data_IF_769133243920
#
_entry.id   IF_769133243920
#
_cell.length_a   1.000
_cell.length_b   1.000
_cell.length_c   1.000
_cell.angle_alpha   90.00
_cell.angle_beta   90.00
_cell.angle_gamma   90.00
#
_symmetry.space_group_name_H-M   'P 1'
#
loop_
_entity.id
_entity.type
_entity.pdbx_description
1 polymer ?
#
# COMPACT_ATOMS: atom_id res chain seq x y z
N UNK A 1 1.44 -15.34 -12.41
CA UNK A 1 1.00 -14.11 -11.89
C UNK A 1 -0.16 -13.96 -11.69
N UNK A 2 -0.69 -13.92 -10.43
CA UNK A 2 -1.78 -12.65 -9.71
C UNK A 2 -1.68 -10.90 -10.46
N UNK A 3 -3.07 -10.97 -10.69
CA UNK A 3 -3.42 -9.76 -11.47
C UNK A 3 -4.43 -8.98 -10.43
N UNK A 4 -4.08 -7.90 -9.58
CA UNK A 4 -4.90 -7.22 -8.28
C UNK A 4 -5.37 -5.95 -9.05
N UNK A 5 -6.91 -5.93 -8.47
CA UNK A 5 -7.43 -5.23 -9.12
C UNK A 5 -8.14 -4.31 -8.12
N UNK A 6 -7.63 -2.91 -7.84
CA UNK A 6 -7.58 -2.14 -7.08
C UNK A 6 -8.58 -0.66 -7.43
N UNK A 7 -9.01 0.06 -6.65
CA UNK A 7 -9.20 1.56 -6.81
C UNK A 7 -8.72 2.34 -5.39
N UNK A 8 -8.77 3.25 -6.08
CA UNK A 8 -8.56 4.25 -4.32
C UNK A 8 -9.71 5.20 -3.90
N UNK A 9 -10.35 5.81 -3.14
CA UNK A 9 -11.45 6.77 -2.60
C UNK A 9 -10.28 7.86 -1.80
N UNK A 10 -10.23 8.98 -2.34
CA UNK A 10 -9.13 9.71 -1.73
C UNK A 10 -10.00 10.52 -0.23
N UNK A 11 -9.32 11.33 0.07
CA UNK A 11 -9.88 11.86 1.79
C UNK A 11 -11.38 11.50 2.06
N UNK A 12 -11.26 10.02 2.69
CA UNK A 12 -12.68 9.46 3.28
C UNK A 12 -13.07 9.89 4.68
N UNK A 13 -13.77 10.36 4.58
CA UNK A 13 -14.58 10.47 6.39
C UNK A 13 -14.58 9.23 7.18
N UNK A 14 -13.23 8.76 7.89
CA UNK A 14 -13.03 7.66 8.62
C UNK A 14 -13.76 7.33 9.28
N UNK A 15 -14.49 7.98 9.92
CA UNK A 15 -16.17 7.55 11.01
C UNK A 15 -17.47 7.23 10.41
N UNK A 16 -17.31 8.11 8.93
CA UNK A 16 -18.66 7.97 8.24
C UNK A 16 -18.58 6.42 7.35
N UNK A 17 -17.27 6.48 7.01
CA UNK A 17 -17.05 5.19 6.15
C UNK A 17 -17.14 3.62 6.51
N UNK A 18 -16.49 3.72 7.93
CA UNK A 18 -16.46 2.64 8.74
C UNK A 18 -17.71 2.26 9.40
N UNK A 19 -18.60 3.15 9.81
CA UNK A 19 -19.82 3.07 10.37
C UNK A 19 -21.06 2.59 8.72
N UNK A 20 -20.52 2.91 7.66
CA UNK A 20 -21.25 2.41 6.47
C UNK A 20 -21.19 1.03 6.32
N UNK A 21 -20.29 0.57 6.02
CA UNK A 21 -19.21 -0.54 6.27
C UNK A 21 -19.87 -1.59 6.76
N UNK A 22 -19.94 -1.42 8.17
CA UNK A 22 -19.72 -2.18 9.02
C UNK A 22 -21.82 -1.93 9.19
N UNK A 23 -22.55 -1.52 8.86
CA UNK A 23 -23.91 -1.26 8.83
C UNK A 23 -24.26 -2.71 7.76
N UNK A 24 -23.44 -2.58 6.44
CA UNK A 24 -23.96 -3.02 5.51
C UNK A 24 -22.84 -4.54 5.81
N UNK A 25 -22.67 -4.89 6.81
CA UNK A 25 -22.03 -5.95 7.69
C UNK A 25 -20.99 -6.54 6.56
N UNK A 26 -20.05 -5.68 6.78
CA UNK A 26 -18.55 -5.86 6.30
C UNK A 26 -18.08 -5.76 7.80
N UNK A 27 -16.92 -7.16 7.70
CA UNK A 27 -16.44 -7.92 8.74
C UNK A 27 -14.98 -7.44 8.93
N UNK A 28 -14.89 -6.41 9.69
CA UNK A 28 -13.51 -6.16 10.37
C UNK A 28 -12.56 -7.18 10.75
N UNK A 29 -11.14 -7.29 9.71
CA UNK A 29 -10.60 -8.68 9.52
C UNK A 29 -9.09 -8.31 10.43
N UNK A 30 -8.34 -6.96 10.36
CA UNK A 30 -7.50 -7.03 11.17
C UNK A 30 -6.76 -5.54 11.16
N UNK A 31 -6.03 -4.68 11.62
CA UNK A 31 -5.38 -3.21 11.92
C UNK A 31 -4.26 -3.94 12.15
N UNK A 32 -2.87 -3.38 11.15
CA UNK A 32 -1.76 -3.05 11.04
C UNK A 32 -1.38 -1.74 10.84
N UNK A 33 0.06 -1.50 11.97
CA UNK A 33 1.04 -1.01 11.87
C UNK A 33 1.74 -1.20 11.39
N UNK A 34 1.83 -0.50 9.97
CA UNK A 34 3.39 -1.22 8.71
C UNK A 34 4.78 0.04 9.16
N UNK A 35 5.70 -0.78 8.69
CA UNK A 35 6.88 -0.07 9.26
C UNK A 35 7.62 -0.66 7.58
N UNK A 36 8.29 0.06 6.75
CA UNK A 36 9.29 -0.82 5.54
C UNK A 36 10.40 0.13 5.22
N UNK A 37 11.25 -0.23 5.05
CA UNK A 37 12.75 0.39 4.51
C UNK A 37 12.64 0.06 3.08
N UNK A 38 12.89 0.93 2.48
CA UNK A 38 12.89 0.61 0.95
C UNK A 38 14.76 1.19 0.61
N UNK A 39 15.22 0.71 -0.56
CA UNK A 39 16.38 0.25 -0.57
C UNK A 39 16.70 0.35 -2.11
N UNK A 40 17.58 1.26 -2.73
CA UNK A 40 18.08 1.28 -4.38
C UNK A 40 19.15 -0.37 -4.36
N UNK A 41 18.86 -0.58 -6.02
CA UNK A 41 20.07 -1.75 -5.83
C UNK A 41 21.49 -0.67 -5.92
N UNK A 42 22.80 -1.38 -5.96
CA UNK A 42 23.65 -1.16 -6.06
C UNK A 42 25.09 -1.79 -6.86
N UNK A 43 24.84 -0.57 -8.24
CA UNK A 43 24.54 0.16 -8.96
C UNK A 43 23.03 0.28 -9.12
N UNK A 44 22.44 1.40 -8.85
CA UNK A 44 20.45 1.16 -9.21
C UNK A 44 20.35 0.99 -10.39
N UNK A 45 19.22 0.45 -10.29
CA UNK A 45 18.07 -0.10 -11.54
C UNK A 45 17.31 0.82 -11.56
N UNK A 46 16.82 0.83 -12.64
CA UNK A 46 15.70 1.86 -13.19
C UNK A 46 14.27 0.62 -13.04
N UNK A 47 13.37 1.29 -12.29
CA UNK A 47 11.98 0.54 -11.88
C UNK A 47 11.94 -0.70 -10.40
N UNK A 48 13.14 -1.05 -10.05
CA UNK A 48 13.48 -2.33 -9.52
C UNK A 48 14.55 -1.88 -7.94
N UNK A 49 13.92 -2.17 -7.13
CA UNK A 49 14.16 -1.77 -5.63
C UNK A 49 14.08 -2.98 -4.65
N UNK A 50 14.50 -3.02 -3.39
CA UNK A 50 14.22 -3.96 -2.35
C UNK A 50 13.57 -3.13 -1.66
N UNK A 51 12.25 -3.95 -1.12
CA UNK A 51 11.52 -3.53 0.22
C UNK A 51 12.05 -4.67 1.41
N UNK A 52 12.09 -3.95 2.87
CA UNK A 52 11.95 -4.27 3.70
C UNK A 52 10.80 -3.64 4.91
N UNK A 53 9.73 -5.02 5.00
CA UNK A 53 8.74 -4.54 5.09
C UNK A 53 8.26 -5.90 6.45
N UNK A 54 7.69 -4.83 7.64
CA UNK A 54 6.52 -5.35 8.27
C UNK A 54 5.41 -5.21 9.37
N UNK A 55 4.79 -5.54 9.74
CA UNK A 55 3.23 -5.52 10.25
C UNK A 55 3.64 -5.67 12.17
N UNK A 56 4.31 -5.78 12.05
CA UNK A 56 4.50 -6.72 13.35
C UNK A 56 4.39 -7.63 13.93
N UNK A 57 3.34 -8.44 13.18
CA UNK A 57 3.72 -9.73 12.86
C UNK A 57 4.24 -10.83 12.02
N UNK A 58 4.42 -10.51 10.78
CA UNK A 58 4.67 -10.35 9.80
C UNK A 58 6.33 -10.06 9.25
N UNK A 59 7.19 -10.27 8.90
CA UNK A 59 8.13 -9.38 8.02
C UNK A 59 8.31 -10.35 6.69
N UNK A 60 8.86 -9.46 5.57
CA UNK A 60 8.98 -10.09 4.43
C UNK A 60 10.07 -9.03 3.75
N UNK A 61 11.04 -9.98 2.89
CA UNK A 61 12.28 -8.59 2.30
C UNK A 61 11.25 -9.51 0.80
N UNK A 62 11.14 -8.49 0.18
CA UNK A 62 10.90 -8.32 -1.33
C UNK A 62 11.87 -7.46 -2.31
N UNK A 63 12.64 -8.27 -3.28
CA UNK A 63 12.63 -7.08 -4.37
C UNK A 63 11.52 -7.29 -5.91
N UNK A 64 10.94 -5.74 -5.77
CA UNK A 64 10.28 -5.38 -6.66
C UNK A 64 10.53 -5.03 -8.01
N UNK A 65 9.99 -5.27 -8.53
CA UNK A 65 10.47 -4.38 -10.45
C UNK A 65 9.01 -4.11 -10.98
N UNK A 66 8.81 -2.87 -11.71
CA UNK A 66 8.08 -2.98 -12.57
C UNK A 66 8.48 -2.89 -13.87
N UNK A 67 7.73 -3.85 -14.44
CA UNK A 67 7.99 -4.08 -16.25
C UNK A 67 7.12 -3.05 -17.28
N UNK A 68 6.02 -2.79 -16.56
CA UNK A 68 5.39 -1.42 -17.46
C UNK A 68 4.20 -1.11 -16.08
N UNK A 69 3.67 0.02 -16.79
CA UNK A 69 2.49 0.73 -15.98
C UNK A 69 1.09 0.38 -16.25
N UNK A 70 1.11 -1.20 -16.90
CA UNK A 70 0.11 -1.46 -16.73
C UNK A 70 -0.63 -2.16 -15.58
N UNK A 71 -1.61 -3.28 -15.35
CA UNK A 71 -2.23 -3.58 -14.06
C UNK A 71 -1.37 -5.22 -13.59
N UNK A 72 -0.60 -5.29 -14.78
CA UNK A 72 -0.10 -6.76 -14.61
C UNK A 72 1.48 -6.79 -14.64
N UNK A 73 2.01 -5.23 -14.14
CA UNK A 73 3.48 -4.57 -14.41
C UNK A 73 4.76 -5.02 -12.72
N UNK A 74 4.10 -5.23 -12.41
CA UNK A 74 5.05 -5.28 -10.89
C UNK A 74 5.52 -6.51 -11.38
N UNK A 75 6.27 -7.35 -10.74
CA UNK A 75 6.92 -8.84 -10.02
C UNK A 75 7.87 -8.39 -9.31
N UNK A 76 7.26 -9.48 -8.40
CA UNK A 76 7.97 -9.19 -6.82
C UNK A 76 8.72 -10.98 -6.88
N UNK A 77 9.63 -10.96 -5.92
CA UNK A 77 10.86 -12.26 -5.62
C UNK A 77 10.77 -11.57 -3.51
N UNK A 78 9.28 -12.20 -2.84
CA UNK A 78 9.06 -11.90 -1.59
C UNK A 78 9.90 -13.45 -0.88
N UNK A 79 10.06 -13.36 0.36
CA UNK A 79 10.39 -14.32 1.19
C UNK A 79 10.02 -13.41 2.86
N UNK A 80 9.78 -14.42 3.83
CA UNK A 80 9.40 -14.27 4.60
C UNK A 80 10.97 -13.98 5.77
N UNK A 81 11.45 -13.17 6.82
CA UNK A 81 12.49 -13.05 7.22
C UNK A 81 11.45 -13.27 8.51
N UNK A 82 12.76 -13.66 9.78
CA UNK A 82 12.28 -13.72 11.26
C UNK A 82 12.33 -12.46 12.18
N UNK A 83 13.15 -11.09 11.54
CA UNK A 83 13.30 -9.80 12.87
C UNK A 83 13.69 -9.05 11.79
N UNK A 84 13.03 -7.84 11.80
CA UNK A 84 13.26 -6.66 11.12
C UNK A 84 14.18 -5.85 10.92
N UNK A 85 14.16 -5.52 12.42
CA UNK A 85 15.66 -5.16 12.71
C UNK A 85 17.25 -5.58 12.17
N UNK A 86 17.11 -7.04 12.39
CA UNK A 86 18.26 -7.94 12.26
C UNK A 86 18.20 -7.60 11.03
N UNK A 87 17.09 -8.08 10.02
CA UNK A 87 17.69 -7.84 8.67
C UNK A 87 17.92 -6.47 8.13
N UNK A 88 17.33 -5.38 8.42
CA UNK A 88 17.91 -4.13 8.08
C UNK A 88 19.71 -4.01 8.21
N UNK A 89 19.75 -4.36 9.26
CA UNK A 89 21.28 -4.76 9.57
C UNK A 89 22.06 -5.38 8.77
N UNK A 90 21.76 -6.48 8.33
CA UNK A 90 22.58 -7.47 7.17
C UNK A 90 22.65 -7.03 5.99
N UNK A 91 21.19 -5.88 5.77
CA UNK A 91 21.26 -5.28 4.35
C UNK A 91 22.11 -4.24 3.87
N UNK A 92 22.26 -3.41 5.30
CA UNK A 92 23.27 -2.27 5.45
C UNK A 92 25.08 -2.81 5.64
N UNK A 93 25.41 -4.00 6.05
CA UNK A 93 26.40 -5.06 6.04
C UNK A 93 26.50 -5.39 4.78
N UNK A 94 25.85 -5.71 4.00
CA UNK A 94 25.84 -6.26 2.31
C UNK A 94 26.15 -4.91 1.78
N UNK A 95 26.15 -3.75 2.16
CA UNK A 95 26.54 -2.61 1.39
C UNK A 95 25.01 -1.71 0.89
N UNK A 96 23.98 -2.10 1.55
CA UNK A 96 23.00 -1.26 1.04
C UNK A 96 22.47 0.03 1.66
N UNK A 97 22.84 1.22 1.30
CA UNK A 97 22.05 2.18 2.68
C UNK A 97 20.02 1.81 1.84
N UNK A 98 19.63 1.91 2.90
CA UNK A 98 18.43 2.22 2.85
C UNK A 98 17.66 3.87 1.92
N UNK A 99 17.05 4.03 1.24
CA UNK A 99 16.34 5.27 0.65
C UNK A 99 15.45 5.96 1.44
N UNK A 100 14.87 5.37 1.78
CA UNK A 100 13.61 5.82 3.01
C UNK A 100 13.38 4.52 3.55
N UNK A 101 12.90 5.19 5.02
CA UNK A 101 12.07 4.47 6.06
C UNK A 101 10.73 5.39 6.00
N UNK A 102 9.93 4.41 6.11
CA UNK A 102 8.10 4.46 6.09
C UNK A 102 7.22 3.92 7.01
N UNK A 103 5.90 5.00 7.79
CA UNK A 103 5.46 4.32 8.46
C UNK A 103 3.67 4.16 8.13
N UNK A 104 2.69 3.67 8.02
CA UNK A 104 1.31 3.64 7.56
C UNK A 104 0.83 2.54 8.44
N UNK A 105 -0.32 3.33 9.06
CA UNK A 105 -1.72 2.32 9.73
C UNK A 105 -2.73 1.87 8.63
N UNK A 106 -3.13 0.84 8.68
CA UNK A 106 -3.96 0.12 7.86
C UNK A 106 -5.09 -0.94 8.28
N UNK A 107 -6.33 -0.74 8.39
CA UNK A 107 -8.02 -1.14 8.97
C UNK A 107 -8.06 -2.02 7.91
N UNK A 108 -8.18 -3.30 7.33
CA UNK A 108 -8.66 -3.93 6.57
C UNK A 108 -10.33 -5.20 7.06
N UNK A 109 -10.70 -4.61 6.23
CA UNK A 109 -12.49 -4.92 6.37
C UNK A 109 -12.61 -6.36 4.89
N UNK A 110 -13.55 -7.00 5.21
CA UNK A 110 -14.37 -7.64 4.52
C UNK A 110 -15.87 -7.29 3.70
N UNK A 111 -16.23 -6.83 2.82
CA UNK A 111 -17.55 -7.05 2.42
C UNK A 111 -17.71 -7.70 0.92
N UNK A 112 -18.44 -8.64 1.24
CA UNK A 112 -19.38 -9.53 -0.13
C UNK A 112 -17.87 -10.36 -0.77
N UNK A 113 -17.04 -10.69 -0.59
CA UNK A 113 -15.75 -10.69 -1.53
C UNK A 113 -14.69 -9.75 -1.72
N UNK A 114 -14.83 -8.60 -1.49
CA UNK A 114 -14.48 -7.44 -1.89
C UNK A 114 -13.39 -6.82 -0.10
N UNK A 115 -12.33 -6.81 -0.29
CA UNK A 115 -10.91 -6.15 0.51
C UNK A 115 -11.77 -4.73 0.54
N UNK A 116 -11.78 -4.16 2.15
CA UNK A 116 -11.87 -2.70 2.22
C UNK A 116 -10.84 -1.93 2.94
N UNK A 117 -9.86 -1.33 2.03
CA UNK A 117 -8.91 -1.27 3.21
C UNK A 117 -8.53 0.77 3.78
N UNK A 118 -8.98 0.94 4.91
CA UNK A 118 -8.76 2.04 4.92
C UNK A 118 -7.03 2.15 5.47
N UNK A 119 -6.66 3.51 4.55
CA UNK A 119 -5.57 3.60 4.67
C UNK A 119 -4.95 5.33 5.19
N UNK A 120 -4.33 5.13 6.13
CA UNK A 120 -3.50 6.30 6.84
C UNK A 120 -2.00 6.35 6.71
N UNK A 121 -1.38 7.87 6.11
CA UNK A 121 -0.21 7.46 5.60
C UNK A 121 0.22 9.19 6.26
N UNK A 122 1.29 9.30 6.49
CA UNK A 122 1.56 10.78 6.94
C UNK A 122 1.86 11.74 6.14
N UNK A 123 1.29 13.09 6.34
CA UNK A 123 1.01 14.35 5.40
C UNK A 123 -0.24 14.29 4.76
N UNK A 124 -0.70 12.99 4.04
CA UNK A 124 -1.60 13.24 3.57
C UNK A 124 -3.20 12.83 4.03
N UNK A 125 -4.38 12.87 3.58
CA UNK A 125 -5.26 12.64 3.80
C UNK A 125 -5.79 10.83 3.87
N UNK A 126 -6.41 10.53 4.96
CA UNK A 126 -6.54 8.65 4.85
C UNK A 126 -7.63 8.86 3.73
N UNK A 127 -7.60 7.21 2.82
CA UNK A 127 -8.15 6.86 1.57
C UNK A 127 -8.99 5.84 1.64
N UNK A 128 -9.74 5.56 1.08
CA UNK A 128 -10.12 3.91 1.20
C UNK A 128 -9.66 3.20 0.10
N UNK A 129 -8.60 1.80 0.03
CA UNK A 129 -8.70 1.12 -0.70
C UNK A 129 -9.77 -0.16 -1.09
N UNK A 130 -10.30 -0.34 -2.55
CA UNK A 130 -11.43 -1.22 -2.76
C UNK A 130 -10.36 -2.29 -3.45
N UNK A 131 -10.57 -3.60 -3.13
CA UNK A 131 -9.43 -4.49 -4.01
C UNK A 131 -10.55 -5.74 -4.16
N UNK A 132 -10.70 -6.59 -5.28
CA UNK A 132 -11.06 -7.69 -5.72
C UNK A 132 -10.86 -9.03 -6.46
N UNK A 133 -11.63 -9.44 -6.50
CA UNK A 133 -11.55 -10.46 -7.32
C UNK A 133 -11.37 -9.98 -9.22
N UNK A 134 -12.23 -8.74 -9.72
CA UNK A 134 -12.20 -8.93 -10.92
C UNK A 134 -12.65 -7.07 -10.82
N UNK A 135 -12.41 -5.96 -11.87
CA UNK A 135 -12.48 -4.74 -12.33
C UNK A 135 -14.04 -4.42 -11.84
N UNK A 136 -15.56 -5.58 -12.45
CA UNK A 136 -16.46 -5.38 -12.39
C UNK A 136 -16.72 -5.57 -10.53
N UNK A 137 -16.14 -6.52 -10.11
CA UNK A 137 -16.17 -6.79 -8.56
C UNK A 137 -15.95 -5.35 -7.79
N UNK A 138 -14.82 -4.84 -8.25
CA UNK A 138 -14.42 -3.07 -7.20
C UNK A 138 -15.45 -2.27 -7.58
N UNK A 139 -15.47 -2.53 -8.70
CA UNK A 139 -16.58 -1.06 -9.50
C UNK A 139 -17.67 -1.61 -9.16
N UNK A 140 -18.65 -2.68 -8.89
CA UNK A 140 -19.54 -2.62 -8.03
C UNK A 140 -19.72 -2.08 -6.51
N UNK A 141 -18.36 -2.61 -5.93
CA UNK A 141 -18.25 -2.18 -4.63
C UNK A 141 -18.03 -0.50 -4.58
N UNK A 142 -17.30 0.02 -5.33
CA UNK A 142 -17.69 1.65 -5.35
C UNK A 142 -19.12 2.21 -5.38
N UNK A 143 -19.84 1.82 -6.42
CA UNK A 143 -21.43 1.87 -6.42
C UNK A 143 -21.93 1.72 -5.26
N UNK A 144 -21.60 0.52 -4.27
CA UNK A 144 -22.64 0.29 -3.45
C UNK A 144 -21.59 0.60 -1.94
N UNK A 145 -21.01 1.24 -2.50
CA UNK A 145 -20.30 2.64 -1.32
C UNK A 145 -21.20 4.03 -1.71
N UNK A 146 -21.90 4.04 -2.83
CA UNK A 146 -22.17 5.51 -3.10
C UNK A 146 -21.16 6.38 -3.99
N UNK A 147 -20.29 6.07 -4.44
CA UNK A 147 -19.10 6.66 -4.91
C UNK A 147 -19.27 6.72 -6.35
N UNK A 148 -19.10 8.04 -6.72
CA UNK A 148 -19.04 8.07 -8.27
C UNK A 148 -17.82 7.71 -8.93
N UNK A 149 -17.81 6.82 -9.84
CA UNK A 149 -16.58 6.17 -10.52
C UNK A 149 -15.37 7.15 -11.21
N UNK A 150 -16.28 8.81 -11.24
CA UNK A 150 -15.34 9.63 -11.96
C UNK A 150 -14.29 9.76 -10.33
N UNK A 151 -14.68 10.01 -9.24
CA UNK A 151 -13.98 10.21 -8.10
C UNK A 151 -13.12 8.86 -7.57
N UNK A 152 -12.72 8.18 -8.71
CA UNK A 152 -11.43 6.79 -7.68
C UNK A 152 -10.49 7.52 -8.74
N UNK A 153 -9.38 7.13 -7.71
CA UNK A 153 -8.17 6.87 -7.75
C UNK A 153 -7.37 5.52 -7.97
N UNK A 154 -6.57 5.72 -9.55
CA UNK A 154 -6.04 4.50 -9.27
C UNK A 154 -4.44 4.80 -9.71
N UNK A 155 -4.23 5.37 -8.81
CA UNK A 155 -2.48 5.78 -9.09
C UNK A 155 -1.67 4.99 -7.36
N UNK A 156 -0.61 4.51 -7.64
CA UNK A 156 -0.11 4.24 -6.30
C UNK A 156 0.07 4.30 -5.38
N UNK A 157 0.05 4.65 -3.88
CA UNK A 157 0.54 5.65 -2.95
C UNK A 157 1.64 7.16 -3.41
N UNK A 158 2.77 6.12 -3.91
CA UNK A 158 4.08 7.05 -4.53
C UNK A 158 3.76 8.31 -5.07
N UNK A 159 2.67 7.77 -6.34
CA UNK A 159 2.47 8.60 -7.46
C UNK A 159 1.05 9.54 -6.91
N UNK A 160 0.41 9.43 -6.20
CA UNK A 160 -0.79 9.64 -5.03
C UNK A 160 -0.16 11.04 -4.78
N UNK A 161 0.76 10.96 -3.77
CA UNK A 161 1.72 11.80 -2.75
C UNK A 161 2.53 13.11 -4.26
N UNK A 162 3.37 12.41 -5.24
CA UNK A 162 3.72 13.14 -6.06
C UNK A 162 2.85 14.03 -7.23
N UNK A 163 1.45 13.33 -7.72
CA UNK A 163 0.59 14.08 -8.59
C UNK A 163 -0.26 14.84 -8.17
N UNK A 164 -0.81 14.44 -7.18
CA UNK A 164 -1.90 15.13 -6.16
C UNK A 164 -1.56 16.03 -4.87
N UNK A 165 -0.60 15.48 -3.92
CA UNK A 165 -0.47 16.14 -3.07
C UNK A 165 0.78 16.94 -3.61
N UNK A 166 1.60 16.76 -4.23
CA UNK A 166 2.88 17.37 -4.96
C UNK A 166 3.81 17.20 -3.69
N UNK A 167 4.30 16.21 -3.00
CA UNK A 167 5.23 15.90 -2.28
C UNK A 167 5.76 14.52 -2.82
N UNK A 168 7.50 14.68 -3.03
CA UNK A 168 8.16 14.18 -3.50
C UNK A 168 8.64 13.30 -2.52
N UNK A 169 8.20 12.01 -2.46
CA UNK A 169 8.68 10.86 -1.10
C UNK A 169 10.00 10.38 -1.29
N UNK A 170 10.84 10.73 -2.69
CA UNK A 170 12.22 10.60 -2.98
C UNK A 170 12.99 11.45 -2.24
N UNK A 171 12.78 12.71 -1.80
CA UNK A 171 13.52 13.42 -0.75
C UNK A 171 12.71 13.50 0.62
N UNK A 172 11.74 12.62 0.86
CA UNK A 172 11.65 12.08 2.58
C UNK A 172 12.82 10.97 3.16
N UNK A 173 13.99 10.83 3.94
CA UNK A 173 14.29 10.50 4.19
C UNK A 173 13.73 8.94 5.32
N UNK A 174 12.43 9.42 6.37
CA UNK A 174 12.03 8.82 7.32
C UNK A 174 10.36 9.74 7.33
N UNK A 175 9.69 8.57 7.46
CA UNK A 175 8.02 9.19 7.19
C UNK A 175 7.20 8.66 8.22
N UNK A 176 7.36 8.98 9.24
CA UNK A 176 6.89 8.72 10.47
C UNK A 176 5.20 8.96 10.92
N UNK A 177 4.27 8.21 10.99
CA UNK A 177 3.13 8.31 11.88
C UNK A 177 3.07 8.87 12.47
#
# INVERSE_FOLDING_TARGET
MKTEYEVRILEVDVPEIVKKIEEMGAKRIEEHEFQRYTYDFNPPRDMEWIRLRTNGKKTTVTIKRVDSHTADGTKELETEVGDFNAMNEILERLGYDHKSYQENTRVSYMLDGVMLEIDSWPLIPTYLEIEGESEEAVYKMVEILGYEREKICTLDVSTIYKTIYNIDLDNIKELRA
#
